data_IF_243826617698
#
_entry.id   IF_243826617698
#
_cell.length_a   1.000
_cell.length_b   1.000
_cell.length_c   1.000
_cell.angle_alpha   90.00
_cell.angle_beta   90.00
_cell.angle_gamma   90.00
#
_symmetry.space_group_name_H-M   'P 1'
#
loop_
_entity.id
_entity.type
_entity.pdbx_description
1 polymer ?
#
# COMPACT_ATOMS: atom_id res chain seq x y z
N UNK A 1 20.59 4.78 -14.52
CA UNK A 1 21.14 3.71 -13.74
C UNK A 1 20.92 4.54 -12.46
N UNK A 2 22.09 5.14 -12.04
CA UNK A 2 22.49 5.84 -10.82
C UNK A 2 21.15 6.27 -10.00
N UNK A 3 20.89 7.29 -10.47
CA UNK A 3 19.32 7.92 -10.31
C UNK A 3 18.37 6.95 -9.54
N UNK A 4 18.13 6.12 -10.08
CA UNK A 4 16.88 5.06 -10.07
C UNK A 4 17.75 4.52 -8.71
N UNK A 5 18.79 3.88 -8.09
CA UNK A 5 19.30 3.16 -7.63
C UNK A 5 19.17 4.30 -6.14
N UNK A 6 19.54 5.40 -6.25
CA UNK A 6 19.61 6.67 -5.80
C UNK A 6 17.96 6.96 -4.45
N UNK A 7 17.03 7.05 -5.60
CA UNK A 7 15.88 7.11 -4.95
C UNK A 7 15.26 5.76 -4.77
N UNK A 8 15.53 4.45 -5.02
CA UNK A 8 15.58 3.40 -4.32
C UNK A 8 16.29 3.07 -3.03
N UNK A 9 17.60 3.66 -2.82
CA UNK A 9 18.41 3.70 -1.64
C UNK A 9 17.68 4.68 -0.27
N UNK A 10 17.02 5.86 -0.85
CA UNK A 10 16.35 7.00 0.00
C UNK A 10 14.99 6.29 0.45
N UNK A 11 14.34 6.01 -0.44
CA UNK A 11 12.99 5.48 -0.32
C UNK A 11 13.17 4.63 0.65
N UNK A 12 13.91 3.28 0.91
CA UNK A 12 14.44 2.33 1.40
C UNK A 12 14.74 2.87 3.21
N UNK A 13 15.62 3.73 3.06
CA UNK A 13 15.98 4.31 4.47
C UNK A 13 14.89 5.14 4.94
N UNK A 14 14.18 5.75 4.35
CA UNK A 14 13.03 6.14 4.68
C UNK A 14 11.89 5.26 5.61
N UNK A 15 11.65 4.54 4.74
CA UNK A 15 10.70 3.20 5.67
C UNK A 15 11.42 2.59 6.63
N UNK A 16 12.76 2.19 6.74
CA UNK A 16 13.61 1.23 7.63
C UNK A 16 13.37 2.80 8.67
N UNK A 17 13.81 3.76 9.05
CA UNK A 17 13.49 4.90 9.73
C UNK A 17 12.51 4.78 10.60
N UNK A 18 11.03 5.25 9.20
CA UNK A 18 9.47 4.94 9.83
C UNK A 18 9.57 3.61 10.61
N UNK A 19 9.63 2.45 10.41
CA UNK A 19 9.22 1.30 10.69
C UNK A 19 10.39 0.82 12.47
N UNK A 20 11.64 1.68 12.26
CA UNK A 20 12.36 1.76 13.80
C UNK A 20 11.76 2.65 14.91
N UNK A 21 11.06 3.63 14.28
CA UNK A 21 10.44 5.12 15.14
C UNK A 21 9.09 4.41 15.80
N UNK A 22 8.33 3.72 14.69
CA UNK A 22 6.96 3.26 14.90
C UNK A 22 6.60 1.64 15.31
N UNK A 23 7.93 1.00 16.09
CA UNK A 23 7.35 0.18 16.74
C UNK A 23 6.82 -0.18 17.80
N UNK A 24 6.06 1.42 18.63
CA UNK A 24 4.82 0.97 19.34
C UNK A 24 4.09 0.11 19.27
N UNK A 25 3.21 -0.60 20.25
CA UNK A 25 2.06 -1.36 19.77
C UNK A 25 1.05 -0.93 19.71
N UNK A 26 -0.23 -0.79 18.73
CA UNK A 26 -1.53 -0.44 19.02
C UNK A 26 -2.45 -1.50 19.22
N UNK A 27 -2.94 -1.26 20.02
CA UNK A 27 -4.43 -2.27 20.26
C UNK A 27 -5.52 -1.97 18.77
N UNK A 28 -5.96 -2.81 18.49
CA UNK A 28 -6.92 -3.24 17.34
C UNK A 28 -8.01 -4.01 17.88
N UNK A 29 -9.28 -3.01 17.79
CA UNK A 29 -10.54 -4.03 18.49
C UNK A 29 -11.54 -3.87 17.30
N UNK A 30 -11.90 -4.79 17.10
CA UNK A 30 -12.99 -5.59 15.98
C UNK A 30 -14.11 -6.51 16.96
N UNK A 31 -15.19 -6.22 16.60
CA UNK A 31 -16.60 -6.96 17.68
C UNK A 31 -15.70 -8.08 18.24
N UNK A 32 -15.44 -8.91 17.96
CA UNK A 32 -14.97 -10.20 18.78
C UNK A 32 -13.48 -10.14 18.53
N UNK A 33 -12.96 -9.47 17.94
CA UNK A 33 -11.12 -9.80 17.36
C UNK A 33 -10.84 -8.91 17.72
N UNK A 34 -9.73 -8.94 19.05
CA UNK A 34 -8.45 -8.51 19.53
C UNK A 34 -7.35 -8.46 19.14
N UNK A 35 -6.36 -7.50 18.55
CA UNK A 35 -5.03 -7.92 18.03
C UNK A 35 -4.05 -6.37 18.48
N UNK A 36 -2.68 -6.96 19.18
CA UNK A 36 -2.09 -5.88 19.13
C UNK A 36 -0.78 -6.11 18.37
N UNK A 37 -0.72 -4.79 17.32
CA UNK A 37 0.92 -4.48 16.16
C UNK A 37 1.37 -3.73 16.22
N UNK A 38 2.67 -3.75 16.22
CA UNK A 38 3.18 -2.35 15.97
C UNK A 38 2.56 -1.37 14.58
N UNK A 39 2.71 -0.14 15.43
CA UNK A 39 1.79 0.65 14.54
C UNK A 39 2.49 1.10 13.17
N UNK A 40 3.30 1.20 12.72
CA UNK A 40 4.46 0.64 11.66
C UNK A 40 3.95 -0.36 11.09
N UNK A 41 3.77 -1.72 11.53
CA UNK A 41 2.71 -2.91 10.75
C UNK A 41 1.24 -2.61 10.42
N UNK A 42 1.02 -1.85 10.95
CA UNK A 42 -0.70 -1.82 10.41
C UNK A 42 -0.61 -0.37 9.28
N UNK A 43 -0.04 0.68 9.66
CA UNK A 43 0.13 1.16 8.62
C UNK A 43 0.67 1.54 7.22
N UNK A 44 2.00 0.38 6.97
CA UNK A 44 2.67 0.35 6.06
C UNK A 44 1.67 -1.16 5.68
N UNK A 45 1.43 -2.15 6.34
CA UNK A 45 0.41 -3.02 6.07
C UNK A 45 -0.69 -2.41 5.33
N UNK A 46 -1.51 -1.45 5.71
CA UNK A 46 -2.38 -0.98 5.36
C UNK A 46 -2.42 -0.16 3.95
N UNK A 47 -1.17 0.53 4.14
CA UNK A 47 -0.81 1.08 2.45
C UNK A 47 -0.70 0.23 1.32
N UNK A 48 -0.04 -0.58 1.96
CA UNK A 48 0.72 -1.82 1.00
C UNK A 48 -1.11 -2.62 0.25
N UNK A 49 -1.72 -2.57 0.98
CA UNK A 49 -3.00 -2.89 0.83
C UNK A 49 -3.91 -2.43 0.10
N UNK A 50 -3.86 -0.61 0.39
CA UNK A 50 -4.02 0.50 -0.62
C UNK A 50 -4.05 0.42 -2.17
N UNK A 51 -2.78 0.40 -1.98
CA UNK A 51 -1.63 0.12 -3.76
C UNK A 51 -2.42 -0.95 -4.21
N UNK A 52 -2.36 -2.32 -3.95
CA UNK A 52 -2.54 -3.71 -4.32
C UNK A 52 -3.96 -3.11 -4.92
N UNK A 53 -4.89 -3.08 -4.13
CA UNK A 53 -6.83 -2.55 -4.69
C UNK A 53 -6.51 -1.57 -5.47
N UNK A 54 -5.68 -0.59 -5.00
CA UNK A 54 -5.86 0.94 -6.49
C UNK A 54 -5.63 0.33 -7.44
N UNK A 55 -4.50 -0.94 -7.86
CA UNK A 55 -3.82 -1.12 -8.94
C UNK A 55 -4.66 -2.27 -9.52
N UNK A 56 -5.89 -2.78 -8.81
CA UNK A 56 -6.60 -4.23 -9.36
C UNK A 56 -7.95 -3.06 -9.92
N UNK A 57 -8.22 -2.27 -8.99
CA UNK A 57 -10.01 -1.21 -9.43
C UNK A 57 -9.41 -0.44 -10.70
N UNK A 58 -7.87 -0.48 -10.68
CA UNK A 58 -7.69 0.66 -11.92
C UNK A 58 -7.63 -0.40 -13.30
N UNK A 59 -7.07 -1.13 -12.84
CA UNK A 59 -7.18 -2.21 -14.12
C UNK A 59 -8.62 -3.17 -14.31
N UNK A 60 -9.64 -3.06 -13.55
CA UNK A 60 -10.89 -3.13 -13.78
C UNK A 60 -11.81 -1.65 -14.59
N UNK A 61 -11.40 -0.80 -14.06
CA UNK A 61 -11.81 0.21 -14.79
C UNK A 61 -11.17 0.41 -16.49
N UNK A 62 -10.02 0.52 -16.68
CA UNK A 62 -9.25 0.49 -17.91
C UNK A 62 -9.66 -0.47 -18.60
N UNK A 63 -10.38 -1.41 -18.21
CA UNK A 63 -11.08 -2.57 -18.97
C UNK A 63 -12.43 -2.42 -19.57
N UNK A 64 -12.99 -1.60 -18.86
CA UNK A 64 -14.58 -1.47 -18.86
C UNK A 64 -14.54 -0.21 -19.95
N UNK A 65 -13.91 0.66 -19.67
CA UNK A 65 -13.37 1.63 -20.84
C UNK A 65 -13.48 1.58 -22.27
N UNK A 66 -12.01 0.82 -22.19
CA UNK A 66 -11.79 -0.43 -23.64
C UNK A 66 -12.84 -0.86 -24.26
N UNK A 67 -13.98 -1.84 -23.41
CA UNK A 67 -14.92 -2.22 -23.81
C UNK A 67 -16.07 -1.50 -24.53
N UNK A 68 -16.75 -0.31 -23.89
CA UNK A 68 -17.36 0.28 -24.22
C UNK A 68 -17.05 1.39 -25.39
N UNK A 69 -15.54 1.40 -25.61
CA UNK A 69 -15.08 2.31 -26.95
C UNK A 69 -15.26 0.99 -28.01
N UNK A 70 -15.21 -0.33 -27.93
CA UNK A 70 -15.17 -1.27 -29.00
C UNK A 70 -16.73 -1.20 -29.21
N UNK A 71 -17.87 -1.04 -28.75
CA UNK A 71 -19.18 -1.20 -28.85
C UNK A 71 -19.88 -0.13 -29.81
N UNK A 72 -19.15 1.08 -29.62
CA UNK A 72 -19.49 2.08 -30.13
C UNK A 72 -18.77 2.45 -31.48
N UNK A 73 -17.72 1.51 -31.53
CA UNK A 73 -17.57 1.72 -33.31
C UNK A 73 -17.89 0.43 -34.09
#
# INVERSE_FOLDING_TARGET
MKGKLFVTVVILALVLAYTLQNTESVSIAFYPWKAEVSKALLSLGAFLVGVVLGFILGKIDRRRSKKELKEVK
#
